data_IF_462444570949
#
_entry.id   IF_462444570949
#
_cell.length_a   1.000
_cell.length_b   1.000
_cell.length_c   1.000
_cell.angle_alpha   90.00
_cell.angle_beta   90.00
_cell.angle_gamma   90.00
#
_symmetry.space_group_name_H-M   'P 1'
#
loop_
_entity.id
_entity.type
_entity.pdbx_description
1 polymer ?
#
# COMPACT_ATOMS: atom_id res chain seq x y z
N UNK A 1 -9.17 -50.64 28.22
CA UNK A 1 -10.15 -51.57 27.80
C UNK A 1 -10.86 -51.09 27.07
N UNK A 2 -10.68 -51.86 26.20
CA UNK A 2 -11.39 -51.09 24.90
C UNK A 2 -13.10 -51.80 25.33
N UNK A 3 -13.38 -50.50 24.90
CA UNK A 3 -15.25 -50.06 24.76
C UNK A 3 -15.97 -52.02 23.88
N UNK A 4 -15.32 -52.38 23.11
CA UNK A 4 -15.74 -53.44 22.61
C UNK A 4 -15.44 -55.02 24.18
N UNK A 5 -14.32 -54.60 24.08
CA UNK A 5 -13.66 -56.22 25.47
C UNK A 5 -15.05 -55.98 26.37
N UNK A 6 -15.30 -54.51 26.96
CA UNK A 6 -16.06 -54.62 28.05
C UNK A 6 -17.80 -54.75 27.62
N UNK A 7 -17.88 -54.64 26.75
CA UNK A 7 -19.18 -55.03 26.36
C UNK A 7 -19.49 -56.77 25.84
N UNK A 8 -18.40 -57.13 25.34
CA UNK A 8 -18.56 -58.81 25.15
C UNK A 8 -18.41 -59.53 26.52
N UNK A 9 -17.93 -58.86 27.34
CA UNK A 9 -17.88 -59.36 28.52
C UNK A 9 -19.35 -59.62 29.71
N UNK A 10 -20.18 -58.45 28.73
CA UNK A 10 -21.24 -57.64 30.13
C UNK A 10 -22.66 -58.75 29.09
N UNK A 11 -22.31 -58.96 28.00
CA UNK A 11 -23.59 -59.55 27.17
C UNK A 11 -23.08 -61.06 26.53
N UNK A 12 -23.56 -62.31 27.95
CA UNK A 12 -22.98 -63.15 27.65
C UNK A 12 -24.80 -64.06 26.28
N UNK A 13 -23.78 -64.29 24.84
CA UNK A 13 -24.64 -64.90 23.89
C UNK A 13 -26.12 -64.41 23.61
N UNK A 14 -26.02 -63.16 23.59
CA UNK A 14 -28.02 -62.74 23.41
C UNK A 14 -27.86 -62.50 22.02
N UNK A 15 -29.00 -62.53 21.02
CA UNK A 15 -28.56 -62.54 19.72
C UNK A 15 -29.25 -60.28 19.83
N UNK A 16 -29.43 -59.65 20.35
CA UNK A 16 -30.38 -58.30 20.89
C UNK A 16 -28.54 -57.59 21.03
N UNK A 17 -27.57 -58.49 21.35
CA UNK A 17 -25.97 -57.98 21.43
C UNK A 17 -24.91 -57.76 20.21
N UNK A 18 -25.75 -58.66 19.21
CA UNK A 18 -24.76 -58.39 17.93
C UNK A 18 -25.20 -57.00 17.49
N UNK A 19 -26.43 -56.25 17.30
CA UNK A 19 -26.43 -54.78 16.89
C UNK A 19 -25.36 -53.82 18.21
N UNK A 20 -25.55 -54.31 18.91
CA UNK A 20 -24.85 -53.34 20.41
C UNK A 20 -23.65 -52.98 19.92
N UNK A 21 -22.97 -54.56 19.78
CA UNK A 21 -21.36 -54.56 19.30
C UNK A 21 -21.35 -54.02 17.53
N UNK A 22 -22.24 -54.33 17.30
CA UNK A 22 -21.93 -53.34 15.85
C UNK A 22 -21.90 -51.72 15.92
N UNK A 23 -22.89 -51.50 16.87
CA UNK A 23 -22.89 -49.74 17.41
C UNK A 23 -21.54 -49.26 18.07
N UNK A 24 -21.18 -50.08 18.49
CA UNK A 24 -20.24 -49.80 19.66
C UNK A 24 -18.80 -49.82 18.70
N UNK A 25 -18.51 -50.75 17.60
CA UNK A 25 -17.42 -51.06 16.87
C UNK A 25 -17.50 -49.78 16.00
N UNK A 26 -18.64 -48.84 15.58
CA UNK A 26 -18.84 -47.76 14.98
C UNK A 26 -18.58 -46.53 15.42
N UNK A 27 -18.98 -46.66 16.82
CA UNK A 27 -18.77 -45.69 18.05
C UNK A 27 -16.97 -45.26 18.42
N UNK A 28 -16.28 -46.60 18.05
CA UNK A 28 -15.14 -46.74 18.48
C UNK A 28 -14.32 -46.14 16.73
N UNK A 29 -14.72 -46.08 15.71
CA UNK A 29 -14.01 -45.60 14.22
C UNK A 29 -14.27 -44.36 14.55
N UNK A 30 -15.37 -43.68 14.88
CA UNK A 30 -15.72 -42.68 14.83
C UNK A 30 -14.91 -42.06 15.64
N UNK A 31 -14.42 -41.83 17.20
CA UNK A 31 -14.10 -41.12 18.14
C UNK A 31 -12.53 -41.08 17.52
N UNK A 32 -12.27 -42.42 16.99
CA UNK A 32 -10.85 -42.40 16.21
C UNK A 32 -10.16 -41.54 14.97
N UNK A 33 -11.43 -41.23 14.38
CA UNK A 33 -11.80 -40.07 13.47
C UNK A 33 -11.65 -38.97 14.05
N UNK A 34 -12.61 -38.34 15.10
CA UNK A 34 -12.50 -37.22 15.53
C UNK A 34 -10.92 -36.98 16.22
N UNK A 35 -10.45 -37.95 16.94
CA UNK A 35 -9.18 -37.88 17.86
C UNK A 35 -7.96 -37.94 16.84
N UNK A 36 -7.83 -37.87 15.34
CA UNK A 36 -7.03 -37.76 14.17
C UNK A 36 -7.34 -35.96 14.22
N UNK A 37 -8.16 -35.35 14.33
CA UNK A 37 -8.35 -33.54 13.87
C UNK A 37 -7.81 -33.36 15.14
N UNK A 38 -7.20 -33.80 16.25
CA UNK A 38 -6.01 -32.72 17.10
C UNK A 38 -6.87 -32.83 18.15
N UNK A 39 -6.72 -32.35 19.72
CA UNK A 39 -7.45 -32.17 21.04
C UNK A 39 -8.11 -30.85 20.79
N UNK A 40 -8.76 -30.65 21.86
CA UNK A 40 -9.63 -29.38 21.94
C UNK A 40 -9.03 -28.32 22.44
N UNK A 41 -7.72 -28.96 22.93
CA UNK A 41 -6.23 -27.86 23.75
C UNK A 41 -5.67 -27.66 22.97
N UNK A 42 -4.99 -28.03 21.84
CA UNK A 42 -4.58 -27.79 20.38
C UNK A 42 -5.16 -27.07 19.57
N UNK A 43 -6.26 -27.13 19.72
CA UNK A 43 -7.42 -26.11 18.89
C UNK A 43 -7.11 -24.91 19.86
N UNK A 44 -7.40 -24.69 20.66
CA UNK A 44 -7.11 -23.60 21.59
C UNK A 44 -6.09 -22.77 21.77
N UNK A 45 -4.77 -23.57 20.97
CA UNK A 45 -3.50 -23.20 21.15
C UNK A 45 -3.06 -22.80 19.76
N UNK A 46 -3.45 -23.22 19.01
CA UNK A 46 -3.88 -22.74 17.19
C UNK A 46 -4.41 -21.26 17.42
N UNK A 47 -5.82 -21.32 17.58
CA UNK A 47 -6.45 -19.83 17.66
C UNK A 47 -5.22 -18.99 18.34
N UNK A 48 -4.97 -18.81 20.06
CA UNK A 48 -4.16 -17.91 20.08
C UNK A 48 -2.82 -17.80 19.73
N UNK A 49 -2.17 -18.55 18.71
CA UNK A 49 -1.13 -18.38 18.15
C UNK A 49 -1.51 -17.85 16.73
N UNK A 50 -3.18 -17.79 16.09
CA UNK A 50 -3.43 -17.13 15.16
C UNK A 50 -3.56 -15.70 15.64
N UNK A 51 -3.77 -15.72 16.59
CA UNK A 51 -4.27 -14.11 17.32
C UNK A 51 -3.15 -13.59 17.67
N UNK A 52 -2.02 -14.05 18.02
CA UNK A 52 -0.76 -13.09 18.43
C UNK A 52 -0.16 -13.11 16.72
N UNK A 53 -0.27 -13.79 15.87
CA UNK A 53 0.19 -13.36 14.62
C UNK A 53 -0.10 -12.21 13.53
N UNK A 54 -1.49 -12.22 14.11
CA UNK A 54 -2.61 -10.97 13.78
C UNK A 54 -1.85 -9.94 14.07
N UNK A 55 -1.96 -10.05 15.21
CA UNK A 55 -1.41 -8.59 15.94
C UNK A 55 0.30 -7.95 15.66
N UNK A 56 0.95 -8.95 15.60
CA UNK A 56 2.02 -8.68 15.29
C UNK A 56 2.09 -8.18 13.76
N UNK A 57 1.53 -8.98 12.32
CA UNK A 57 1.33 -8.64 11.58
C UNK A 57 0.85 -6.78 11.58
N UNK A 58 -0.50 -6.63 12.10
CA UNK A 58 -1.05 -5.23 12.37
C UNK A 58 0.42 -4.35 12.92
N UNK A 59 0.89 -5.02 13.77
CA UNK A 59 2.16 -4.39 14.07
C UNK A 59 3.08 -3.53 13.30
N UNK A 60 3.58 -4.82 12.11
CA UNK A 60 4.28 -4.18 11.11
C UNK A 60 4.18 -3.35 10.09
N UNK A 61 3.01 -3.70 10.02
CA UNK A 61 2.45 -2.42 8.75
C UNK A 61 2.37 -1.20 9.40
N UNK A 62 1.69 -1.07 10.65
CA UNK A 62 1.95 0.32 11.53
C UNK A 62 3.37 0.67 11.34
N UNK A 63 4.27 -0.17 12.22
CA UNK A 63 5.68 0.52 12.05
C UNK A 63 6.37 0.78 10.65
N UNK A 64 6.33 -0.18 9.72
CA UNK A 64 6.40 0.27 8.34
C UNK A 64 6.00 2.04 7.76
N UNK A 65 4.69 2.41 8.15
CA UNK A 65 3.81 3.52 7.53
C UNK A 65 4.62 4.01 8.55
N UNK A 66 4.79 4.30 9.90
CA UNK A 66 5.64 5.48 10.36
C UNK A 66 6.94 5.77 9.92
N UNK A 67 7.85 4.47 9.65
CA UNK A 67 9.17 5.09 9.10
C UNK A 67 9.01 5.43 7.94
N UNK A 68 8.45 5.20 6.92
CA UNK A 68 7.80 5.46 5.23
C UNK A 68 7.77 7.37 5.40
N UNK A 69 6.40 7.37 6.27
CA UNK A 69 6.44 8.77 6.57
C UNK A 69 7.02 9.70 7.29
N UNK A 70 8.02 9.23 8.09
CA UNK A 70 9.65 10.02 8.42
C UNK A 70 10.57 10.09 7.30
N UNK A 71 10.39 9.27 6.58
CA UNK A 71 11.46 9.35 5.42
C UNK A 71 11.18 10.32 4.62
N UNK A 72 9.22 10.16 4.31
CA UNK A 72 9.04 11.06 2.86
C UNK A 72 9.18 12.98 3.74
N UNK A 73 8.88 13.30 4.72
CA UNK A 73 8.89 14.45 5.74
C UNK A 73 10.31 14.67 5.77
N UNK A 74 11.53 13.93 5.96
CA UNK A 74 12.70 14.20 6.41
C UNK A 74 13.34 14.56 4.73
N UNK A 75 12.87 14.19 3.76
CA UNK A 75 13.11 14.47 2.34
C UNK A 75 12.57 15.96 1.94
N UNK A 76 11.24 16.25 2.17
CA UNK A 76 10.54 17.59 2.59
C UNK A 76 11.29 18.40 3.26
N UNK A 77 11.69 18.34 4.11
CA UNK A 77 12.68 19.00 4.88
C UNK A 77 14.15 19.43 4.57
N UNK A 78 14.89 18.28 4.17
CA UNK A 78 16.20 18.62 3.16
C UNK A 78 15.89 19.54 1.97
N UNK A 79 14.37 19.55 1.34
CA UNK A 79 14.21 19.82 -0.25
C UNK A 79 14.04 21.39 0.75
N UNK A 80 13.33 21.59 1.11
CA UNK A 80 13.10 22.90 2.13
C UNK A 80 14.34 23.69 2.83
N UNK A 81 15.02 23.22 3.43
CA UNK A 81 16.72 24.05 3.99
C UNK A 81 17.50 24.17 3.13
N UNK A 82 17.44 23.28 1.12
CA UNK A 82 18.17 23.61 -0.07
C UNK A 82 17.62 25.10 -0.63
N UNK A 83 16.58 25.33 -0.22
CA UNK A 83 15.73 26.26 -0.68
C UNK A 83 15.97 28.10 -0.02
N UNK A 84 16.10 27.88 1.40
CA UNK A 84 16.94 28.59 2.16
C UNK A 84 15.47 29.10 3.07
N UNK A 85 14.91 29.99 2.11
CA UNK A 85 13.76 30.97 2.91
C UNK A 85 12.62 30.71 2.33
N UNK A 86 11.44 30.90 3.45
CA UNK A 86 9.91 30.60 2.84
C UNK A 86 9.97 32.07 1.56
N UNK A 87 10.46 33.07 1.75
CA UNK A 87 10.67 33.73 0.33
C UNK A 87 10.93 32.99 -1.08
N UNK A 88 12.00 32.54 -1.03
CA UNK A 88 12.45 31.81 -1.68
C UNK A 88 11.84 30.74 -1.95
N UNK A 89 11.13 29.87 -1.03
CA UNK A 89 10.06 29.08 -1.35
C UNK A 89 9.17 29.39 -2.43
N UNK A 90 8.40 30.53 -1.79
CA UNK A 90 7.26 31.05 -2.55
C UNK A 90 7.35 31.81 -3.86
N UNK A 91 8.62 32.29 -3.93
CA UNK A 91 9.06 32.95 -5.30
C UNK A 91 9.69 31.70 -6.21
N UNK A 92 9.82 30.23 -5.77
CA UNK A 92 9.98 29.12 -7.01
C UNK A 92 8.96 28.48 -7.38
N UNK A 93 7.75 28.53 -6.76
CA UNK A 93 6.37 28.39 -6.52
C UNK A 93 5.86 29.09 -7.80
N UNK A 94 5.82 30.00 -7.56
CA UNK A 94 5.24 31.71 -8.38
C UNK A 94 5.88 31.11 -9.59
N UNK A 95 7.41 30.68 -10.28
CA UNK A 95 7.82 30.87 -11.36
C UNK A 95 7.44 29.24 -12.12
N UNK A 96 6.67 28.44 -11.19
CA UNK A 96 6.66 26.70 -12.00
C UNK A 96 5.36 26.90 -12.10
N UNK A 97 4.49 28.15 -12.51
CA UNK A 97 3.29 28.08 -12.40
C UNK A 97 3.50 28.32 -13.93
N UNK A 98 3.01 28.19 -14.82
CA UNK A 98 2.75 28.76 -16.15
C UNK A 98 1.90 29.83 -16.53
N UNK A 99 2.69 31.21 -16.57
CA UNK A 99 2.44 31.95 -17.15
C UNK A 99 2.11 32.03 -18.68
N UNK A 100 1.60 32.80 -19.31
CA UNK A 100 1.27 33.48 -20.73
C UNK A 100 2.55 34.54 -21.05
N UNK A 101 3.20 34.45 -22.44
CA UNK A 101 3.90 35.46 -22.74
C UNK A 101 3.17 36.96 -23.01
N UNK A 102 4.03 37.78 -22.41
CA UNK A 102 3.48 38.95 -22.80
C UNK A 102 3.69 39.87 -24.51
N UNK A 103 2.53 40.64 -25.14
CA UNK A 103 2.98 41.35 -25.98
C UNK A 103 3.86 40.19 -27.20
N UNK A 104 2.63 38.85 -27.41
CA UNK A 104 3.42 38.00 -28.63
C UNK A 104 3.01 38.43 -29.60
N UNK A 105 4.03 38.69 -30.49
CA UNK A 105 4.37 38.80 -32.08
C UNK A 105 4.92 37.99 -32.74
N UNK A 106 4.70 38.58 -33.95
CA UNK A 106 5.27 37.25 -35.30
C UNK A 106 7.00 37.79 -35.75
N UNK A 107 7.49 37.33 -35.29
CA UNK A 107 9.20 37.35 -35.77
C UNK A 107 8.89 37.25 -37.41
N UNK A 108 9.47 38.39 -38.13
CA UNK A 108 9.74 38.08 -39.51
C UNK A 108 11.26 38.41 -39.68
N UNK A 109 11.88 37.75 -40.50
CA UNK A 109 12.90 37.82 -41.21
C UNK A 109 12.35 38.44 -42.88
N UNK A 110 12.89 39.93 -43.36
CA UNK A 110 12.83 39.61 -45.11
C UNK A 110 11.21 39.31 -45.50
N UNK A 111 10.45 39.54 -44.72
CA UNK A 111 9.19 39.34 -44.97
C UNK A 111 8.63 37.47 -44.96
N UNK A 112 9.50 36.95 -44.64
CA UNK A 112 9.10 35.51 -44.12
C UNK A 112 8.63 35.63 -42.57
N UNK A 113 7.69 34.93 -41.73
CA UNK A 113 7.42 34.68 -40.45
C UNK A 113 8.61 33.31 -39.85
N UNK A 114 9.10 33.98 -39.49
CA UNK A 114 9.94 32.71 -38.81
C UNK A 114 9.98 32.30 -37.22
N UNK A 115 8.84 32.91 -36.49
CA UNK A 115 8.50 31.89 -35.59
C UNK A 115 7.73 33.29 -34.29
N UNK A 116 6.65 32.60 -33.30
CA UNK A 116 5.88 33.82 -32.45
C UNK A 116 7.56 34.22 -31.71
N UNK A 117 7.65 35.40 -30.94
CA UNK A 117 8.14 36.05 -29.95
C UNK A 117 7.07 36.77 -28.58
N UNK A 118 7.77 36.49 -27.81
CA UNK A 118 7.03 37.54 -26.58
C UNK A 118 7.69 37.80 -25.58
N UNK A 119 7.66 38.60 -24.58
CA UNK A 119 8.04 39.14 -23.32
C UNK A 119 7.74 38.23 -22.30
N UNK A 120 8.91 37.45 -21.33
CA UNK A 120 8.54 37.33 -20.16
C UNK A 120 7.81 38.13 -18.94
N UNK A 121 6.44 37.32 -18.55
CA UNK A 121 6.13 38.05 -17.61
C UNK A 121 6.30 38.30 -16.17
N UNK A 122 7.56 37.92 -16.08
CA UNK A 122 8.11 38.13 -14.72
C UNK A 122 9.53 39.08 -14.92
N UNK A 123 9.91 38.93 -15.89
CA UNK A 123 11.00 39.81 -16.01
C UNK A 123 11.22 40.82 -17.09
N UNK A 124 10.45 40.91 -18.65
CA UNK A 124 10.44 41.20 -19.43
C UNK A 124 11.02 40.79 -20.76
N UNK A 125 12.46 40.19 -20.63
CA UNK A 125 13.19 39.24 -21.43
C UNK A 125 12.81 38.69 -22.99
N UNK A 126 12.74 39.00 -24.04
CA UNK A 126 12.83 38.50 -24.89
C UNK A 126 12.74 37.07 -25.02
N UNK A 127 11.71 36.30 -24.81
CA UNK A 127 11.22 34.65 -25.49
C UNK A 127 10.74 34.19 -26.64
N UNK A 128 10.95 32.91 -26.73
CA UNK A 128 10.51 32.72 -28.09
C UNK A 128 9.75 31.30 -28.19
N UNK A 129 8.89 31.36 -28.98
CA UNK A 129 7.24 30.40 -29.07
C UNK A 129 7.68 28.99 -28.79
N UNK A 130 9.27 28.45 -28.88
CA UNK A 130 9.57 27.06 -28.70
C UNK A 130 10.60 27.20 -27.01
N UNK A 131 10.05 28.27 -26.33
CA UNK A 131 11.38 28.17 -24.93
C UNK A 131 10.18 28.20 -24.06
N UNK A 132 9.94 26.85 -23.25
CA UNK A 132 9.30 26.20 -22.01
C UNK A 132 9.33 26.83 -21.03
N UNK A 133 10.69 27.67 -20.73
CA UNK A 133 11.23 28.37 -19.42
C UNK A 133 11.81 29.50 -20.04
N UNK A 134 11.93 30.51 -19.40
CA UNK A 134 12.80 32.18 -19.45
C UNK A 134 14.11 31.63 -19.23
N UNK A 135 14.87 31.56 -20.14
CA UNK A 135 15.99 31.63 -19.54
C UNK A 135 16.99 32.41 -18.71
N UNK A 136 16.61 33.75 -18.31
CA UNK A 136 16.74 35.44 -17.49
C UNK A 136 16.08 34.52 -16.34
N UNK A 137 15.18 34.06 -16.01
CA UNK A 137 14.39 33.90 -14.46
C UNK A 137 13.75 32.54 -14.54
N UNK A 138 13.79 31.86 -15.36
CA UNK A 138 13.33 30.20 -14.73
C UNK A 138 11.80 30.26 -14.91
N UNK A 139 10.83 31.58 -15.20
CA UNK A 139 9.59 31.38 -15.29
C UNK A 139 9.51 30.45 -16.14
N UNK A 140 8.09 29.68 -15.56
CA UNK A 140 7.45 28.67 -17.09
C UNK A 140 6.56 29.70 -17.68
N UNK A 141 6.77 28.54 -19.05
CA UNK A 141 5.51 29.27 -19.96
C UNK A 141 4.60 28.95 -20.53
N UNK A 142 3.60 29.31 -20.94
CA UNK A 142 2.47 29.06 -21.55
C UNK A 142 1.91 29.64 -22.75
N UNK A 143 2.37 28.66 -24.19
CA UNK A 143 1.76 29.65 -25.01
C UNK A 143 0.84 28.97 -25.75
N UNK A 144 -0.02 28.65 -25.33
CA UNK A 144 -1.79 28.09 -25.44
C UNK A 144 -2.92 28.87 -24.49
#
# INVERSE_FOLDING_TARGET
MELKESAEILNGNRPDCQQFLENVAVLERTLAEYQKIGTVDELREMKKNYKKFKQNKNKLYRDMHKKLKAEYIKGQEKALEAIGTVEEFKALKEKSVAKKPLCTTIAKDKDTSVGMIGRCPCCDGIIAEDMLWCEDCGQKLDWH
#
